data_IF_334110512803
#
_entry.id   IF_334110512803
#
_cell.length_a   1.000
_cell.length_b   1.000
_cell.length_c   1.000
_cell.angle_alpha   90.00
_cell.angle_beta   90.00
_cell.angle_gamma   90.00
#
_symmetry.space_group_name_H-M   'P 1'
#
loop_
_entity.id
_entity.type
_entity.pdbx_description
1 polymer ?
#
# COMPACT_ATOMS: atom_id res chain seq x y z
N UNK A 1 -30.28 -26.64 25.80
CA UNK A 1 -29.54 -25.66 25.63
C UNK A 1 -29.81 -24.00 25.50
N UNK A 2 -29.85 -23.26 26.37
CA UNK A 2 -30.58 -22.45 25.87
C UNK A 2 -29.27 -21.70 25.29
N UNK A 3 -29.61 -20.67 24.66
CA UNK A 3 -28.41 -19.83 23.84
C UNK A 3 -28.52 -18.64 25.12
N UNK A 4 -27.51 -18.62 25.42
CA UNK A 4 -26.88 -17.50 26.14
C UNK A 4 -26.39 -16.37 25.25
N UNK A 5 -28.03 -15.36 24.97
CA UNK A 5 -27.81 -14.07 24.14
C UNK A 5 -27.14 -12.73 25.22
N UNK A 6 -25.67 -12.97 24.91
CA UNK A 6 -25.22 -11.92 25.57
C UNK A 6 -25.64 -10.52 24.83
N UNK A 7 -26.01 -9.74 25.76
CA UNK A 7 -26.96 -8.45 25.85
C UNK A 7 -26.03 -7.51 25.30
N UNK A 8 -26.05 -6.62 24.28
CA UNK A 8 -25.56 -5.35 24.31
C UNK A 8 -24.90 -4.48 25.47
N UNK A 9 -25.83 -4.67 26.23
CA UNK A 9 -25.52 -3.78 27.80
C UNK A 9 -24.17 -4.91 28.43
N UNK A 10 -24.33 -5.62 28.50
CA UNK A 10 -22.93 -6.21 28.77
C UNK A 10 -21.99 -6.37 28.23
N UNK A 11 -21.43 -6.38 26.62
CA UNK A 11 -20.87 -6.08 26.14
C UNK A 11 -19.59 -4.61 26.16
N UNK A 12 -20.77 -3.57 26.76
CA UNK A 12 -20.43 -1.72 26.90
C UNK A 12 -19.71 -2.10 28.13
N UNK A 13 -20.39 -3.13 29.27
CA UNK A 13 -20.14 -3.29 30.46
C UNK A 13 -18.61 -3.73 30.41
N UNK A 14 -18.72 -4.79 30.12
CA UNK A 14 -16.85 -5.73 29.82
C UNK A 14 -16.18 -4.70 29.02
N UNK A 15 -16.34 -3.78 27.63
CA UNK A 15 -15.48 -2.74 27.20
C UNK A 15 -15.16 -1.72 28.63
N UNK A 16 -15.55 -1.24 29.33
CA UNK A 16 -15.98 0.10 30.43
C UNK A 16 -15.32 -0.77 31.31
N UNK A 17 -15.13 -1.87 31.96
CA UNK A 17 -14.40 -2.69 32.94
C UNK A 17 -12.94 -2.79 32.91
N UNK A 18 -13.04 -3.17 31.30
CA UNK A 18 -11.64 -3.63 30.99
C UNK A 18 -10.99 -2.69 29.73
N UNK A 19 -11.36 -1.74 29.79
CA UNK A 19 -10.69 -0.72 28.63
C UNK A 19 -9.23 -0.39 28.46
N UNK A 20 -8.68 -0.55 29.61
CA UNK A 20 -6.76 -0.73 29.77
C UNK A 20 -6.42 -2.16 29.30
N UNK A 21 -7.12 -3.16 28.55
CA UNK A 21 -6.32 -3.91 27.76
C UNK A 21 -6.62 -3.54 26.48
N UNK A 22 -7.63 -3.05 26.12
CA UNK A 22 -7.86 -2.18 24.47
C UNK A 22 -6.94 -1.49 24.71
N UNK A 23 -6.83 -0.60 25.41
CA UNK A 23 -5.72 0.69 25.16
C UNK A 23 -4.18 -0.08 25.30
N UNK A 24 -4.26 -0.83 26.17
CA UNK A 24 -2.44 -1.81 25.96
C UNK A 24 -2.35 -2.33 24.72
N UNK A 25 -3.30 -3.12 24.29
CA UNK A 25 -3.10 -3.87 22.94
C UNK A 25 -3.14 -2.60 21.70
N UNK A 26 -3.32 -1.26 21.90
CA UNK A 26 -3.60 -0.63 20.72
C UNK A 26 -2.06 0.13 21.15
N UNK A 27 -1.70 0.88 22.11
CA UNK A 27 -0.71 0.97 22.22
C UNK A 27 0.36 0.16 21.97
N UNK A 28 0.71 -0.97 22.64
CA UNK A 28 1.54 -2.24 21.98
C UNK A 28 1.82 -1.95 20.57
N UNK A 29 0.46 -2.17 19.88
CA UNK A 29 0.84 -2.48 18.57
C UNK A 29 1.14 -1.29 17.46
N UNK A 30 0.85 -0.31 17.80
CA UNK A 30 1.20 1.32 17.62
C UNK A 30 2.88 1.31 17.27
N UNK A 31 3.57 1.16 18.61
CA UNK A 31 5.00 0.90 18.93
C UNK A 31 5.87 0.06 18.35
N UNK A 32 5.31 -1.13 18.39
CA UNK A 32 5.18 -2.30 17.55
C UNK A 32 5.64 -1.59 15.68
N UNK A 33 4.87 -1.66 15.16
CA UNK A 33 4.46 -0.74 14.36
C UNK A 33 5.39 0.55 13.69
N UNK A 34 5.42 1.25 14.67
CA UNK A 34 6.29 2.48 14.60
C UNK A 34 7.60 2.62 14.87
N UNK A 35 8.28 0.97 15.12
CA UNK A 35 9.83 0.88 15.48
C UNK A 35 9.80 0.21 13.99
N UNK A 36 9.19 -0.68 13.93
CA UNK A 36 9.17 -1.66 12.31
C UNK A 36 9.34 -0.27 11.23
N UNK A 37 8.60 0.48 10.87
CA UNK A 37 7.99 1.55 10.02
C UNK A 37 9.67 2.52 10.17
N UNK A 38 10.04 2.93 11.65
CA UNK A 38 11.12 4.01 11.25
C UNK A 38 12.74 3.13 10.87
N UNK A 39 12.66 2.29 11.70
CA UNK A 39 14.18 1.60 12.10
C UNK A 39 14.44 -0.19 10.77
N UNK A 40 13.29 -0.52 10.22
CA UNK A 40 13.25 -1.92 9.91
C UNK A 40 13.44 -1.64 8.47
N UNK A 41 12.24 -1.08 8.12
CA UNK A 41 12.15 -0.94 6.71
C UNK A 41 12.83 0.23 6.18
N UNK A 42 13.46 -0.14 5.09
CA UNK A 42 14.88 1.23 4.45
C UNK A 42 13.19 1.48 3.54
N UNK A 43 13.98 3.29 3.59
CA UNK A 43 13.06 3.88 2.71
C UNK A 43 13.68 3.64 0.96
N UNK A 44 12.49 3.71 0.05
CA UNK A 44 12.15 3.64 -1.19
C UNK A 44 12.42 5.09 -1.87
N UNK A 45 12.78 4.90 -3.03
CA UNK A 45 12.70 6.68 -3.31
C UNK A 45 12.03 6.41 -5.11
N UNK A 46 11.43 7.17 -5.66
CA UNK A 46 10.75 6.98 -7.20
C UNK A 46 11.16 7.88 -7.24
N UNK A 47 11.67 7.31 -8.97
CA UNK A 47 12.26 8.41 -10.08
C UNK A 47 10.92 8.42 -11.16
N UNK A 48 10.10 9.24 -11.60
CA UNK A 48 9.64 8.84 -12.88
C UNK A 48 9.80 10.11 -13.81
N UNK A 49 9.21 10.07 -14.53
CA UNK A 49 9.23 10.66 -16.08
C UNK A 49 8.09 10.19 -17.00
N UNK A 50 8.20 11.18 -17.88
CA UNK A 50 6.58 11.25 -19.23
C UNK A 50 7.46 11.05 -20.26
N UNK A 51 6.84 10.21 -21.16
CA UNK A 51 7.20 10.58 -22.24
C UNK A 51 5.90 10.44 -23.05
N UNK A 52 5.57 11.30 -24.42
CA UNK A 52 4.82 11.36 -25.37
C UNK A 52 5.04 10.25 -26.19
N UNK A 53 4.44 10.43 -27.52
CA UNK A 53 4.14 9.09 -29.11
C UNK A 53 3.49 9.66 -29.55
N UNK A 54 3.96 10.30 -30.41
CA UNK A 54 3.59 10.93 -31.71
C UNK A 54 4.25 10.45 -33.01
N UNK A 55 3.71 11.61 -34.29
CA UNK A 55 4.10 11.67 -35.57
C UNK A 55 5.71 12.87 -35.44
N UNK A 56 6.72 12.40 -36.45
CA UNK A 56 7.47 13.45 -36.40
C UNK A 56 7.17 14.79 -37.27
N UNK A 57 7.70 15.86 -36.68
CA UNK A 57 7.25 16.99 -37.29
C UNK A 57 7.34 17.16 -38.39
N UNK A 58 8.19 16.48 -39.01
CA UNK A 58 8.76 17.29 -40.52
C UNK A 58 7.96 16.44 -41.37
N UNK A 59 6.86 15.71 -41.17
CA UNK A 59 6.00 15.64 -42.32
C UNK A 59 4.73 16.49 -41.90
N UNK A 60 4.75 17.49 -42.72
CA UNK A 60 3.69 18.56 -43.65
C UNK A 60 2.01 17.91 -42.92
N UNK A 61 1.98 16.74 -43.28
CA UNK A 61 0.82 16.08 -43.08
C UNK A 61 0.03 16.05 -41.94
N UNK A 62 -1.24 17.06 -42.20
CA UNK A 62 -2.26 17.52 -41.06
C UNK A 62 -1.95 15.96 -40.22
N UNK A 63 -2.20 15.91 -38.86
CA UNK A 63 -2.81 15.40 -37.88
C UNK A 63 -4.10 14.68 -38.14
N UNK A 64 -4.20 13.32 -38.39
CA UNK A 64 -5.58 12.89 -38.21
C UNK A 64 -6.06 12.30 -37.38
N UNK A 65 -7.38 11.93 -37.27
CA UNK A 65 -8.08 11.60 -36.12
C UNK A 65 -7.70 9.91 -35.50
N UNK A 66 -7.57 9.28 -37.07
CA UNK A 66 -6.73 7.69 -36.80
C UNK A 66 -5.30 7.78 -36.53
N UNK A 67 -4.41 8.82 -36.81
CA UNK A 67 -3.46 8.51 -36.22
C UNK A 67 -3.19 8.79 -34.90
N UNK A 68 -4.46 9.75 -33.80
CA UNK A 68 -4.28 9.46 -32.43
C UNK A 68 -4.58 8.42 -31.80
N UNK A 69 -5.52 7.82 -32.91
CA UNK A 69 -6.43 6.43 -32.41
C UNK A 69 -4.98 5.28 -33.06
N UNK A 70 -4.27 5.52 -33.64
CA UNK A 70 -3.57 4.19 -33.80
C UNK A 70 -2.25 4.46 -32.38
N UNK A 71 -1.75 5.50 -32.22
CA UNK A 71 -0.29 6.18 -31.46
C UNK A 71 -1.10 5.65 -30.10
N UNK A 72 -2.50 5.95 -29.51
CA UNK A 72 -3.17 5.42 -28.61
C UNK A 72 -3.17 3.58 -28.29
N UNK A 73 -3.47 3.28 -29.70
CA UNK A 73 -3.14 1.34 -29.43
C UNK A 73 -1.51 1.11 -29.60
N UNK A 74 -0.71 2.23 -29.65
CA UNK A 74 0.50 1.72 -29.47
C UNK A 74 0.98 1.67 -28.17
N UNK A 75 0.50 2.56 -27.51
CA UNK A 75 0.91 2.78 -25.95
C UNK A 75 0.72 1.88 -25.12
N UNK A 76 0.13 0.84 -25.81
CA UNK A 76 0.07 -0.48 -24.65
C UNK A 76 1.15 -1.42 -25.22
N UNK A 77 1.53 -1.75 -26.52
CA UNK A 77 2.54 -2.07 -27.07
C UNK A 77 4.18 -1.57 -26.26
N UNK A 78 3.89 -0.45 -26.14
CA UNK A 78 5.23 0.09 -25.72
C UNK A 78 5.30 0.00 -24.27
N UNK A 79 4.34 0.37 -23.75
CA UNK A 79 4.19 -0.23 -22.23
C UNK A 79 4.34 -1.86 -22.06
N UNK A 80 4.42 -2.45 -22.34
CA UNK A 80 4.45 -3.80 -22.38
C UNK A 80 6.22 -3.96 -22.72
N UNK A 81 6.37 -3.26 -24.16
CA UNK A 81 8.11 -3.51 -24.39
C UNK A 81 8.82 -3.27 -23.61
N UNK A 82 8.56 -1.82 -23.10
CA UNK A 82 9.43 -1.32 -21.87
C UNK A 82 9.01 -2.47 -20.86
N UNK A 83 8.53 -3.41 -20.46
CA UNK A 83 8.80 -4.21 -19.43
C UNK A 83 9.26 -5.57 -19.64
N UNK A 84 9.82 -5.60 -20.76
CA UNK A 84 11.11 -7.10 -21.16
C UNK A 84 11.93 -7.12 -20.88
N UNK A 85 12.50 -8.10 -20.66
CA UNK A 85 13.45 -8.77 -20.15
C UNK A 85 14.76 -8.36 -20.82
N UNK A 86 14.58 -8.04 -22.12
CA UNK A 86 15.51 -7.89 -23.03
C UNK A 86 15.80 -6.49 -23.11
N UNK A 87 14.89 -5.37 -23.31
CA UNK A 87 15.03 -4.14 -22.74
C UNK A 87 15.53 -3.70 -21.62
N UNK A 88 15.47 -4.51 -20.05
CA UNK A 88 15.77 -4.02 -19.20
C UNK A 88 17.18 -4.62 -18.82
N UNK A 89 17.54 -5.83 -19.82
CA UNK A 89 18.94 -6.33 -19.56
C UNK A 89 19.90 -5.10 -20.16
N UNK A 90 19.73 -4.97 -21.25
CA UNK A 90 20.45 -3.81 -21.89
C UNK A 90 20.67 -2.10 -21.05
N UNK A 91 19.22 -1.83 -20.53
CA UNK A 91 19.21 -0.91 -19.73
C UNK A 91 20.02 -1.32 -18.51
N UNK A 92 20.51 -2.57 -17.87
CA UNK A 92 21.25 -2.59 -16.93
C UNK A 92 22.81 -2.43 -17.26
N UNK A 93 23.13 -2.87 -18.59
CA UNK A 93 24.54 -3.53 -19.24
C UNK A 93 24.75 -2.16 -19.30
N UNK A 94 24.32 -1.06 -19.79
CA UNK A 94 24.42 0.58 -19.89
C UNK A 94 25.00 1.21 -18.48
N UNK A 95 23.88 0.80 -17.68
CA UNK A 95 24.09 1.29 -15.83
C UNK A 95 25.48 0.95 -15.58
N UNK A 96 25.58 1.52 -14.60
CA UNK A 96 27.18 1.59 -14.04
C UNK A 96 26.32 0.30 -12.31
N UNK A 97 25.72 -0.34 -12.95
CA UNK A 97 25.50 -0.97 -11.45
C UNK A 97 24.93 -2.23 -11.77
N UNK A 98 25.44 -2.93 -11.03
CA UNK A 98 25.30 -5.04 -11.16
C UNK A 98 23.81 -5.11 -10.39
N UNK A 99 22.74 -5.32 -10.89
CA UNK A 99 21.38 -5.26 -10.86
C UNK A 99 20.80 -6.36 -11.58
N UNK A 100 19.82 -7.40 -11.16
CA UNK A 100 19.44 -8.29 -11.69
C UNK A 100 18.15 -8.01 -11.98
N UNK A 101 17.43 -8.49 -13.22
CA UNK A 101 16.55 -8.01 -14.67
C UNK A 101 14.85 -8.02 -13.29
N UNK A 102 15.51 -9.15 -12.87
CA UNK A 102 13.94 -9.69 -11.51
C UNK A 102 13.50 -8.54 -11.08
N UNK A 103 14.50 -7.81 -10.57
CA UNK A 103 14.45 -7.58 -9.13
C UNK A 103 14.13 -5.75 -10.11
N UNK A 104 15.06 -5.44 -10.89
CA UNK A 104 14.65 -3.98 -12.11
C UNK A 104 13.17 -4.30 -12.00
N UNK A 105 12.63 -5.48 -12.92
CA UNK A 105 11.31 -5.55 -13.34
C UNK A 105 10.36 -5.72 -12.45
N UNK A 106 10.40 -5.97 -11.10
CA UNK A 106 9.51 -6.09 -10.51
C UNK A 106 9.03 -4.28 -9.62
N UNK A 107 9.99 -3.61 -9.75
CA UNK A 107 10.51 -2.32 -9.25
C UNK A 107 10.49 -1.14 -10.47
N UNK A 108 9.69 -1.58 -11.28
CA UNK A 108 9.59 -0.88 -12.46
C UNK A 108 7.97 -0.82 -12.83
N UNK A 109 7.44 0.64 -13.10
CA UNK A 109 6.23 1.12 -12.91
C UNK A 109 5.78 1.65 -14.12
N UNK A 110 5.07 1.05 -15.49
CA UNK A 110 5.20 2.05 -16.59
C UNK A 110 2.98 2.05 -16.37
N UNK A 111 2.80 3.05 -17.09
CA UNK A 111 1.45 3.82 -16.91
C UNK A 111 0.80 4.14 -17.98
N UNK A 112 0.08 4.28 -18.98
CA UNK A 112 -0.53 5.17 -19.45
C UNK A 112 -1.65 5.87 -18.93
N UNK A 113 -1.55 7.09 -19.62
CA UNK A 113 -2.43 8.36 -19.23
C UNK A 113 -3.70 8.10 -19.98
N UNK A 114 -4.85 8.61 -19.36
CA UNK A 114 -5.98 7.56 -20.05
C UNK A 114 -6.48 9.20 -20.98
N UNK A 115 -6.99 8.40 -22.56
CA UNK A 115 -6.82 9.65 -23.67
C UNK A 115 -6.45 10.66 -23.72
N UNK A 116 -4.54 9.97 -24.03
CA UNK A 116 -3.63 10.58 -24.09
C UNK A 116 -2.44 9.86 -25.00
N UNK A 117 -1.69 10.99 -25.38
CA UNK A 117 -0.36 9.93 -26.27
C UNK A 117 0.79 9.98 -25.14
N UNK A 118 0.61 9.63 -23.76
CA UNK A 118 1.55 9.60 -22.86
C UNK A 118 1.45 8.28 -21.87
N UNK A 119 3.05 7.96 -21.82
CA UNK A 119 3.60 7.34 -20.87
C UNK A 119 4.07 7.55 -19.70
N UNK A 120 3.59 7.33 -18.33
CA UNK A 120 4.52 7.42 -17.53
C UNK A 120 5.62 6.31 -16.72
N UNK A 121 6.60 6.21 -16.89
CA UNK A 121 7.78 5.51 -16.72
C UNK A 121 7.72 5.98 -15.21
N UNK A 122 8.22 5.02 -14.38
CA UNK A 122 9.05 4.88 -12.96
C UNK A 122 9.82 3.97 -12.45
N UNK A 123 10.60 4.20 -12.28
CA UNK A 123 11.55 2.94 -11.45
C UNK A 123 11.75 2.98 -9.40
N UNK A 124 11.60 2.65 -8.57
CA UNK A 124 11.88 2.43 -7.17
C UNK A 124 13.15 1.91 -7.10
N UNK A 125 13.74 2.56 -5.79
CA UNK A 125 15.14 2.01 -5.66
C UNK A 125 15.22 2.65 -3.98
N UNK A 126 16.02 1.86 -3.21
CA UNK A 126 16.46 2.12 -1.64
C UNK A 126 17.41 3.29 -1.74
N UNK A 127 17.78 3.80 -2.93
CA UNK A 127 19.33 4.82 -3.33
C UNK A 127 18.24 5.85 -4.64
N UNK A 128 18.25 7.05 -4.18
CA UNK A 128 18.22 8.13 -4.90
C UNK A 128 18.34 8.21 -6.29
N UNK A 129 20.01 7.79 -6.42
CA UNK A 129 20.87 7.76 -7.54
C UNK A 129 20.61 6.81 -8.24
N UNK A 130 20.64 5.52 -7.57
CA UNK A 130 19.69 3.78 -8.41
C UNK A 130 18.85 4.53 -9.64
N UNK A 131 17.80 4.88 -8.42
CA UNK A 131 16.31 4.98 -9.24
C UNK A 131 16.42 6.20 -10.35
N UNK A 132 17.60 7.52 -10.11
CA UNK A 132 17.62 7.88 -11.56
C UNK A 132 18.40 7.64 -12.17
N UNK A 133 19.49 7.28 -12.52
CA UNK A 133 20.46 6.65 -13.36
C UNK A 133 19.40 5.36 -13.93
N UNK A 134 18.89 4.29 -13.26
CA UNK A 134 18.67 3.24 -14.09
C UNK A 134 17.22 3.50 -15.04
N UNK A 135 15.86 4.49 -14.53
CA UNK A 135 15.27 5.11 -15.04
C UNK A 135 15.70 6.17 -16.39
N UNK A 136 16.85 6.83 -16.40
CA UNK A 136 17.07 7.23 -17.36
C UNK A 136 17.53 6.13 -18.58
N UNK A 137 18.53 4.97 -17.71
CA UNK A 137 18.74 4.13 -18.66
C UNK A 137 17.66 3.19 -19.47
N UNK A 138 16.80 2.84 -19.01
CA UNK A 138 15.52 1.81 -19.47
C UNK A 138 15.07 3.30 -20.74
N UNK A 139 14.30 4.78 -20.02
CA UNK A 139 13.88 5.50 -21.00
C UNK A 139 14.72 5.75 -21.97
N UNK A 140 15.97 5.80 -22.23
CA UNK A 140 16.98 5.80 -23.29
C UNK A 140 16.74 4.74 -24.65
N UNK A 141 17.01 3.19 -23.94
CA UNK A 141 16.62 1.98 -24.66
C UNK A 141 15.54 1.92 -24.82
N UNK A 142 14.51 2.30 -23.93
CA UNK A 142 13.01 2.15 -24.53
C UNK A 142 13.11 3.45 -25.90
N UNK A 143 13.09 4.39 -26.24
CA UNK A 143 13.20 5.81 -26.88
C UNK A 143 14.06 4.54 -28.60
N UNK A 144 15.31 4.32 -28.38
CA UNK A 144 16.21 4.05 -28.65
C UNK A 144 15.36 2.47 -29.93
N UNK A 145 14.80 1.34 -28.98
CA UNK A 145 14.03 0.39 -29.37
C UNK A 145 12.35 1.12 -30.03
N UNK A 146 11.66 1.96 -29.65
CA UNK A 146 10.70 2.42 -30.09
C UNK A 146 10.82 2.51 -31.28
N UNK A 147 12.24 3.91 -31.96
CA UNK A 147 12.45 4.43 -33.02
C UNK A 147 12.53 3.35 -34.28
N UNK A 148 13.53 2.14 -34.11
CA UNK A 148 13.77 0.75 -34.35
C UNK A 148 12.46 0.38 -35.14
N UNK A 149 11.49 0.30 -33.92
CA UNK A 149 9.69 -0.53 -34.50
C UNK A 149 9.30 0.50 -35.14
N UNK A 150 9.05 1.63 -35.32
CA UNK A 150 8.42 2.16 -35.43
C UNK A 150 9.08 3.64 -36.47
N UNK A 151 9.50 3.41 -37.27
CA UNK A 151 10.40 4.48 -37.92
C UNK A 151 9.85 6.06 -38.11
N UNK A 152 8.96 6.03 -38.09
CA UNK A 152 8.00 7.21 -38.32
C UNK A 152 7.59 7.77 -37.11
N UNK A 153 7.67 7.08 -36.13
CA UNK A 153 7.28 7.29 -34.59
C UNK A 153 8.20 8.44 -34.12
N UNK A 154 7.36 9.44 -33.40
CA UNK A 154 8.68 10.25 -32.44
C UNK A 154 8.01 10.37 -31.20
N UNK A 155 8.77 9.73 -30.11
CA UNK A 155 8.54 9.73 -28.63
C UNK A 155 9.71 10.23 -28.39
N UNK A 156 8.98 11.48 -27.30
CA UNK A 156 9.51 12.77 -26.92
C UNK A 156 9.48 12.63 -25.22
N UNK A 157 10.67 12.91 -24.69
CA UNK A 157 10.86 13.20 -23.04
C UNK A 157 10.12 14.76 -22.69
N UNK A 158 9.25 14.40 -22.45
CA UNK A 158 8.17 15.82 -21.75
C UNK A 158 8.65 16.07 -20.36
N UNK A 159 8.94 15.06 -19.63
CA UNK A 159 9.41 15.22 -18.02
C UNK A 159 10.48 14.86 -18.04
N UNK A 160 11.78 15.11 -17.60
CA UNK A 160 13.04 14.41 -17.19
C UNK A 160 13.51 14.15 -16.17
N UNK A 161 13.87 12.98 -16.37
CA UNK A 161 13.91 12.11 -14.78
C UNK A 161 15.28 13.36 -13.80
N UNK A 162 13.68 13.44 -12.64
CA UNK A 162 14.47 14.24 -11.89
C UNK A 162 15.27 13.52 -10.42
N UNK A 163 16.04 13.67 -9.72
CA UNK A 163 16.91 12.93 -8.37
C UNK A 163 15.52 13.28 -7.56
N UNK A 164 14.92 11.93 -6.78
CA UNK A 164 13.92 11.83 -5.97
C UNK A 164 14.66 12.52 -4.69
N UNK A 165 14.09 13.62 -4.06
CA UNK A 165 14.61 14.08 -2.67
C UNK A 165 13.96 13.19 -2.03
N UNK A 166 12.90 12.94 -1.75
CA UNK A 166 12.19 12.59 -0.69
C UNK A 166 11.29 10.95 -0.72
N UNK A 167 11.81 9.80 0.28
CA UNK A 167 11.16 8.83 -0.31
C UNK A 167 9.51 8.35 -0.16
N UNK A 168 9.43 7.69 -1.39
CA UNK A 168 7.40 7.12 -1.63
C UNK A 168 7.21 6.38 -0.35
N UNK A 169 7.93 5.62 0.15
CA UNK A 169 7.57 4.44 1.49
C UNK A 169 8.89 4.35 2.13
N UNK A 170 8.43 3.76 2.94
CA UNK A 170 7.05 3.42 3.28
C UNK A 170 6.28 4.35 4.05
N UNK A 171 4.98 4.57 3.85
CA UNK A 171 3.86 5.20 4.24
C UNK A 171 4.06 5.19 5.59
N UNK A 172 4.93 5.95 6.69
CA UNK A 172 4.63 5.33 8.29
C UNK A 172 3.69 6.11 9.20
N UNK A 173 2.43 7.02 8.36
CA UNK A 173 1.40 7.53 8.86
C UNK A 173 0.14 5.79 8.64
N UNK A 174 0.50 5.68 7.27
CA UNK A 174 -0.91 4.43 7.02
C UNK A 174 -0.53 3.46 7.86
N UNK A 175 0.90 3.28 8.20
CA UNK A 175 1.62 1.88 8.96
C UNK A 175 0.91 1.56 10.24
N UNK A 176 0.76 3.18 11.12
CA UNK A 176 1.04 3.25 12.06
C UNK A 176 -1.15 3.21 12.31
N UNK A 177 -1.71 3.75 11.53
CA UNK A 177 -3.28 4.22 11.56
C UNK A 177 -3.57 2.04 11.26
N UNK A 178 -3.07 1.93 10.72
CA UNK A 178 -3.27 0.51 9.88
C UNK A 178 -3.13 -0.59 11.49
N UNK A 179 -1.96 -0.31 12.25
CA UNK A 179 -1.68 -1.01 13.35
C UNK A 179 -2.62 -0.40 14.58
N UNK A 180 -3.12 0.80 14.43
CA UNK A 180 -3.51 1.36 15.44
C UNK A 180 -5.30 0.42 15.33
N UNK A 181 -5.92 0.79 14.22
CA UNK A 181 -7.26 -0.19 14.00
C UNK A 181 -7.03 -1.33 14.41
N UNK A 182 -6.23 -2.54 14.16
CA UNK A 182 -6.13 -3.42 14.31
C UNK A 182 -5.67 -4.02 15.32
N UNK A 183 -4.96 -3.14 16.58
CA UNK A 183 -4.54 -3.49 17.95
C UNK A 183 -5.78 -3.08 19.05
N UNK A 184 -6.65 -2.01 18.24
CA UNK A 184 -8.08 -1.84 18.79
C UNK A 184 -8.67 -3.29 18.33
N UNK A 185 -9.11 -3.76 17.35
CA UNK A 185 -9.73 -5.18 17.04
C UNK A 185 -9.36 -5.74 18.00
N UNK A 186 -8.32 -6.15 17.68
CA UNK A 186 -7.16 -7.09 19.42
C UNK A 186 -7.78 -6.78 20.28
N UNK A 187 -7.64 -6.19 20.71
CA UNK A 187 -8.10 -5.71 22.41
C UNK A 187 -9.92 -6.03 22.70
N UNK A 188 -10.39 -5.59 21.80
CA UNK A 188 -11.91 -5.60 21.91
C UNK A 188 -12.16 -7.46 21.69
N UNK A 189 -11.56 -7.90 20.71
CA UNK A 189 -11.40 -9.62 20.68
C UNK A 189 -11.16 -10.74 22.04
N UNK A 190 -9.90 -9.83 22.40
CA UNK A 190 -9.43 -10.18 24.40
C UNK A 190 -10.51 -10.05 25.30
N UNK A 191 -10.94 -8.74 25.28
CA UNK A 191 -11.77 -7.98 25.69
C UNK A 191 -13.45 -9.13 26.08
N UNK A 192 -13.84 -9.37 24.61
CA UNK A 192 -15.28 -10.11 24.68
C UNK A 192 -14.64 -11.88 25.11
N UNK A 193 -13.75 -12.47 24.40
CA UNK A 193 -13.49 -13.60 25.00
C UNK A 193 -13.07 -13.86 26.37
N UNK A 194 -12.47 -12.78 26.87
CA UNK A 194 -12.37 -12.83 28.65
C UNK A 194 -13.67 -12.70 29.39
N UNK A 195 -14.55 -11.93 28.35
CA UNK A 195 -16.10 -11.82 28.70
C UNK A 195 -16.87 -13.45 28.78
N UNK A 196 -16.51 -13.43 27.52
CA UNK A 196 -17.33 -14.95 27.21
C UNK A 196 -17.13 -16.24 28.14
N UNK A 197 -15.51 -16.77 29.20
CA UNK A 197 -15.43 -17.15 29.30
C UNK A 197 -15.45 -17.32 31.26
N UNK A 198 -15.82 -15.61 31.46
CA UNK A 198 -16.62 -15.29 33.06
C UNK A 198 -17.55 -15.62 33.13
N UNK A 199 -17.41 -16.96 33.90
CA UNK A 199 -19.18 -17.18 34.66
C UNK A 199 -19.62 -16.88 36.10
N UNK A 200 -19.29 -15.20 36.15
CA UNK A 200 -19.51 -14.97 37.31
C UNK A 200 -20.55 -14.23 37.10
N UNK A 201 -22.23 -14.58 37.84
CA UNK A 201 -23.02 -13.74 37.97
C UNK A 201 -23.35 -11.89 38.50
N UNK A 202 -23.31 -11.49 37.15
CA UNK A 202 -22.95 -10.30 37.80
C UNK A 202 -24.49 -9.32 37.93
N UNK A 203 -25.57 -9.72 38.34
CA UNK A 203 -26.57 -9.43 38.65
C UNK A 203 -27.62 -10.06 39.33
N UNK A 204 -28.32 -9.62 39.79
CA UNK A 204 -29.43 -10.49 40.47
C UNK A 204 -30.25 -10.94 40.09
N UNK A 205 -31.02 -10.60 38.82
CA UNK A 205 -31.92 -10.93 37.84
C UNK A 205 -31.38 -12.19 37.17
N UNK A 206 -29.70 -12.27 36.82
CA UNK A 206 -29.05 -13.06 36.02
C UNK A 206 -28.93 -14.54 36.94
N UNK A 207 -28.93 -14.10 38.09
CA UNK A 207 -29.27 -15.05 39.35
C UNK A 207 -29.98 -16.02 39.61
N UNK A 208 -31.18 -15.39 39.36
CA UNK A 208 -32.36 -15.91 39.54
C UNK A 208 -32.97 -16.33 38.67
N UNK A 209 -32.56 -15.78 37.47
CA UNK A 209 -32.91 -16.51 35.95
C UNK A 209 -32.94 -18.14 35.75
N UNK A 210 -31.30 -17.68 36.36
CA UNK A 210 -30.73 -19.49 35.96
C UNK A 210 -30.55 -20.28 37.11
N UNK A 211 -30.86 -20.08 38.11
CA UNK A 211 -31.46 -20.77 39.28
C UNK A 211 -32.34 -21.05 39.26
N UNK A 212 -33.54 -20.05 39.05
CA UNK A 212 -35.07 -20.08 39.15
C UNK A 212 -35.62 -20.40 40.47
N UNK A 213 -34.43 -19.36 41.79
CA UNK A 213 -35.11 -19.08 42.86
C UNK A 213 -34.45 -17.87 43.36
N UNK A 214 -35.76 -17.17 43.78
CA UNK A 214 -35.41 -15.51 43.96
C UNK A 214 -34.29 -15.10 45.00
N UNK A 215 -33.54 -14.22 44.97
CA UNK A 215 -32.92 -13.41 45.82
C UNK A 215 -33.40 -13.08 46.84
N UNK A 216 -33.03 -13.56 48.32
CA UNK A 216 -34.03 -12.83 49.45
C UNK A 216 -33.05 -11.48 49.50
N UNK A 217 -31.46 -11.57 49.58
CA UNK A 217 -30.79 -10.15 49.82
C UNK A 217 -29.28 -9.97 49.15
N UNK A 218 -28.62 -9.12 49.14
CA UNK A 218 -27.58 -9.17 48.76
C UNK A 218 -26.71 -8.34 49.60
N UNK A 219 -25.61 -8.79 49.85
CA UNK A 219 -24.47 -8.67 51.02
C UNK A 219 -23.69 -7.92 50.26
N UNK A 220 -23.47 -6.27 50.40
CA UNK A 220 -22.36 -5.89 49.78
C UNK A 220 -20.91 -5.99 50.28
N UNK A 221 -20.46 -6.14 49.40
CA UNK A 221 -19.02 -6.47 50.27
C UNK A 221 -18.07 -5.09 50.51
N UNK A 222 -17.85 -4.98 51.37
CA UNK A 222 -17.55 -4.13 52.07
C UNK A 222 -15.75 -3.97 52.20
N UNK A 223 -14.79 -3.34 51.04
CA UNK A 223 -13.86 -3.18 51.15
C UNK A 223 -12.91 -3.06 51.95
N UNK A 224 -12.71 -3.93 52.97
CA UNK A 224 -11.60 -4.16 54.07
C UNK A 224 -10.26 -3.83 53.66
N UNK A 225 -9.89 -2.61 53.67
CA UNK A 225 -8.47 -1.90 53.30
C UNK A 225 -7.41 -3.17 53.81
#
# INVERSE_FOLDING_TARGET
MEEQVISISEIIDAVKKRWKIIALTTVLATLVSGIFSFFVISPTYEASTKVFIGKEESSMESYNYNDITMYQKLLKTYSELIKTKDLINRAITNSKYELKVEEVLNDVSVTTVADTQMIQIAYRSTSPNIAKNMLENITNEFIATAQELVPNGNVKILESVELPKNPVAPNKAMNIAIAFILGMMVGFGIVFLLEYLDNTYKNKEQLEKDLDIPVLGVIPMSDLD
#
